data_IF_730365417322
#
_entry.id   IF_730365417322
#
_cell.length_a   1.000
_cell.length_b   1.000
_cell.length_c   1.000
_cell.angle_alpha   90.00
_cell.angle_beta   90.00
_cell.angle_gamma   90.00
#
_symmetry.space_group_name_H-M   'P 1'
#
loop_
_entity.id
_entity.type
_entity.pdbx_description
1 polymer ?
#
# COMPACT_ATOMS: atom_id res chain seq x y z
N UNK A 1 1.14 9.14 10.14
CA UNK A 1 0.89 10.01 10.80
C UNK A 1 2.29 10.60 11.16
N UNK A 2 3.16 10.12 12.31
CA UNK A 2 4.11 10.94 12.97
C UNK A 2 5.11 11.31 11.60
N UNK A 3 5.44 10.09 10.87
CA UNK A 3 6.47 10.70 9.48
C UNK A 3 5.54 11.85 8.78
N UNK A 4 4.33 11.50 8.66
CA UNK A 4 4.02 12.80 7.18
C UNK A 4 3.67 14.15 8.48
N UNK A 5 3.33 14.22 9.56
CA UNK A 5 4.23 15.50 10.11
C UNK A 5 5.47 16.00 9.87
N UNK A 6 5.96 15.58 10.15
CA UNK A 6 7.77 15.70 9.72
C UNK A 6 7.77 16.24 8.46
N UNK A 7 7.37 15.20 7.81
CA UNK A 7 7.52 15.25 5.63
C UNK A 7 6.68 16.58 5.13
N UNK A 8 5.44 17.33 5.97
CA UNK A 8 4.49 18.22 5.92
C UNK A 8 5.27 19.23 6.10
N UNK A 9 5.99 19.55 7.51
CA UNK A 9 6.82 20.59 8.04
C UNK A 9 8.05 20.84 7.10
N UNK A 10 8.68 19.52 6.69
CA UNK A 10 9.31 19.59 5.87
C UNK A 10 8.80 19.88 4.19
N UNK A 11 7.79 19.94 3.46
CA UNK A 11 7.23 20.68 2.08
C UNK A 11 6.95 21.72 2.80
N UNK A 12 6.44 22.43 3.57
CA UNK A 12 6.01 23.89 3.81
C UNK A 12 7.63 24.53 3.18
N UNK A 13 8.58 24.08 3.86
CA UNK A 13 10.43 24.66 3.95
C UNK A 13 10.83 24.41 2.88
N UNK A 14 10.56 23.71 2.40
CA UNK A 14 11.54 22.72 1.18
C UNK A 14 10.83 22.43 0.09
N UNK A 15 9.49 23.24 -0.13
CA UNK A 15 8.71 23.04 -1.16
C UNK A 15 9.45 23.26 -2.41
N UNK A 16 9.77 24.45 -2.85
CA UNK A 16 10.40 25.21 -3.82
C UNK A 16 11.46 24.04 -4.55
N UNK A 17 12.03 23.77 -3.54
CA UNK A 17 13.73 22.87 -3.89
C UNK A 17 13.58 21.65 -4.09
N UNK A 18 12.33 20.79 -3.80
CA UNK A 18 11.52 19.95 -3.97
C UNK A 18 10.71 20.13 -5.21
N UNK A 19 10.64 21.10 -5.97
CA UNK A 19 9.95 21.37 -7.35
C UNK A 19 10.76 21.56 -8.52
N UNK A 20 11.93 21.98 -8.25
CA UNK A 20 13.30 22.11 -8.55
C UNK A 20 13.81 21.65 -9.37
N UNK A 21 13.64 19.79 -8.30
CA UNK A 21 14.59 18.58 -8.54
C UNK A 21 13.81 18.11 -9.14
N UNK A 22 12.01 18.11 -9.23
CA UNK A 22 11.16 17.38 -9.95
C UNK A 22 11.34 18.05 -11.22
N UNK A 23 11.52 18.72 -11.52
CA UNK A 23 11.59 19.80 -12.78
C UNK A 23 12.61 19.56 -13.59
N UNK A 24 13.83 19.83 -13.02
CA UNK A 24 15.57 19.25 -14.00
C UNK A 24 15.48 17.84 -14.46
N UNK A 25 14.69 16.66 -13.37
CA UNK A 25 14.37 15.70 -14.08
C UNK A 25 13.83 15.63 -15.19
N UNK A 26 12.54 16.20 -15.04
CA UNK A 26 11.28 16.36 -15.74
C UNK A 26 11.86 17.05 -17.22
N UNK A 27 12.94 18.15 -17.27
CA UNK A 27 13.51 18.48 -18.49
C UNK A 27 14.40 17.97 -19.47
N UNK A 28 14.65 16.49 -18.94
CA UNK A 28 16.19 16.27 -19.67
C UNK A 28 15.91 15.66 -20.61
N UNK A 29 16.62 15.17 -21.56
CA UNK A 29 16.29 13.96 -22.96
C UNK A 29 15.83 12.62 -22.17
N UNK A 30 14.47 12.34 -22.68
CA UNK A 30 14.28 10.70 -22.09
C UNK A 30 13.75 9.74 -23.68
N UNK A 31 14.44 10.41 -24.87
CA UNK A 31 13.89 9.82 -25.94
C UNK A 31 14.63 8.42 -26.40
N UNK A 32 15.88 8.59 -25.90
CA UNK A 32 16.06 7.02 -25.55
C UNK A 32 15.44 6.15 -24.54
N UNK A 33 14.52 6.39 -23.82
CA UNK A 33 13.80 5.41 -23.19
C UNK A 33 12.77 5.00 -24.05
N UNK A 34 12.29 3.63 -24.18
CA UNK A 34 10.78 3.28 -24.89
C UNK A 34 10.02 3.79 -24.24
N UNK A 35 8.94 4.23 -25.17
CA UNK A 35 7.51 4.91 -24.94
C UNK A 35 6.88 4.34 -23.50
N UNK A 36 7.05 3.20 -23.11
CA UNK A 36 6.56 2.69 -21.95
C UNK A 36 7.06 3.59 -20.44
N UNK A 37 8.37 3.99 -20.32
CA UNK A 37 9.13 4.27 -19.69
C UNK A 37 9.15 5.89 -19.65
N UNK A 38 8.71 6.42 -20.67
CA UNK A 38 8.96 7.78 -20.88
C UNK A 38 7.81 8.15 -20.27
N UNK A 39 6.54 7.19 -20.48
CA UNK A 39 5.01 7.61 -19.78
C UNK A 39 4.86 7.48 -18.30
N UNK A 40 5.58 6.84 -18.02
CA UNK A 40 5.83 6.29 -16.43
C UNK A 40 6.74 7.52 -15.64
N UNK A 41 7.59 7.87 -16.31
CA UNK A 41 8.73 8.44 -15.72
C UNK A 41 7.79 10.03 -15.78
N UNK A 42 7.35 10.30 -16.63
CA UNK A 42 6.60 11.92 -16.70
C UNK A 42 5.51 11.67 -15.81
N UNK A 43 4.62 10.51 -15.14
CA UNK A 43 3.34 10.05 -14.78
C UNK A 43 3.99 10.30 -13.32
N UNK A 44 5.12 9.49 -13.02
CA UNK A 44 5.88 9.57 -11.70
C UNK A 44 6.31 11.07 -11.18
N UNK A 45 6.87 12.19 -12.09
CA UNK A 45 6.70 13.30 -11.98
C UNK A 45 5.54 14.13 -11.52
N UNK A 46 4.64 13.99 -11.97
CA UNK A 46 3.34 14.70 -12.20
C UNK A 46 2.39 14.11 -10.89
N UNK A 47 3.00 12.45 -10.63
CA UNK A 47 2.32 12.40 -9.01
C UNK A 47 3.31 13.24 -7.88
N UNK A 48 4.71 13.39 -8.00
CA UNK A 48 5.45 14.22 -7.00
C UNK A 48 4.93 15.37 -7.01
N UNK A 49 4.75 15.86 -8.14
CA UNK A 49 4.32 17.74 -8.11
C UNK A 49 2.89 17.25 -7.39
N UNK A 50 2.03 16.54 -7.32
CA UNK A 50 0.82 16.18 -7.16
C UNK A 50 0.31 16.29 -5.23
N UNK A 51 1.51 15.92 -5.19
CA UNK A 51 1.63 15.31 -3.54
C UNK A 51 1.31 16.74 -2.47
N UNK A 52 1.72 17.96 -3.31
CA UNK A 52 1.19 19.65 -2.63
C UNK A 52 -0.30 19.78 -2.58
N UNK A 53 -0.45 19.33 -3.62
CA UNK A 53 -2.18 19.03 -3.39
C UNK A 53 -2.89 18.13 -2.73
N UNK A 54 -2.51 17.26 -2.33
CA UNK A 54 -2.81 15.93 -1.43
C UNK A 54 -2.58 16.42 0.33
N UNK A 55 -1.43 17.29 0.31
CA UNK A 55 -1.19 17.41 1.82
C UNK A 55 -2.38 18.60 2.01
N UNK A 56 -2.75 19.69 1.44
CA UNK A 56 -3.99 20.40 1.58
C UNK A 56 -5.06 19.78 1.91
N UNK A 57 -5.23 18.75 1.22
CA UNK A 57 -6.41 17.97 0.92
C UNK A 57 -6.77 16.95 2.54
N UNK A 58 -5.73 16.85 3.12
CA UNK A 58 -5.24 15.92 4.30
C UNK A 58 -5.64 17.05 5.50
N UNK A 59 -4.62 18.37 4.96
CA UNK A 59 -5.34 19.58 6.25
C UNK A 59 -6.26 20.06 6.94
N UNK A 60 -7.36 19.61 5.47
CA UNK A 60 -8.77 20.07 5.57
C UNK A 60 -9.48 19.34 5.94
N UNK A 61 -9.31 17.73 5.81
CA UNK A 61 -10.37 16.59 6.19
C UNK A 61 -9.50 16.26 7.42
N UNK A 62 -8.16 16.56 8.01
CA UNK A 62 -7.97 16.83 9.95
C UNK A 62 -8.60 18.22 10.13
N UNK A 63 -8.56 19.17 9.72
CA UNK A 63 -9.42 20.15 10.43
C UNK A 63 -11.03 19.97 10.50
N UNK A 64 -11.59 19.88 9.45
CA UNK A 64 -12.73 19.36 9.36
C UNK A 64 -13.44 18.63 10.74
N UNK A 65 -12.55 17.28 10.60
CA UNK A 65 -12.50 16.37 11.90
C UNK A 65 -12.61 16.70 12.93
N UNK A 66 -11.30 17.55 13.35
CA UNK A 66 -10.96 18.26 14.61
C UNK A 66 -12.28 19.01 15.00
N UNK A 67 -12.65 20.02 14.21
CA UNK A 67 -13.80 20.92 14.51
C UNK A 67 -14.97 20.68 14.92
N UNK A 68 -15.51 19.45 14.16
CA UNK A 68 -16.44 18.30 14.72
C UNK A 68 -16.22 17.68 15.88
N UNK A 69 -15.04 17.12 16.24
CA UNK A 69 -14.38 16.72 17.47
C UNK A 69 -15.21 17.55 18.86
N UNK A 70 -14.86 18.32 18.65
CA UNK A 70 -15.06 19.15 20.08
C UNK A 70 -16.50 19.21 19.94
N UNK A 71 -17.42 19.17 18.93
CA UNK A 71 -18.60 18.94 19.34
C UNK A 71 -19.48 17.66 19.79
N UNK A 72 -18.97 17.00 18.99
CA UNK A 72 -19.28 15.04 18.99
C UNK A 72 -18.92 14.46 20.23
N UNK A 73 -17.86 14.76 20.74
CA UNK A 73 -17.37 14.32 22.33
C UNK A 73 -18.52 14.51 23.03
N UNK A 74 -19.08 15.59 23.67
CA UNK A 74 -19.97 15.37 24.85
C UNK A 74 -21.54 14.28 24.49
N UNK A 75 -21.45 14.58 23.72
CA UNK A 75 -22.47 13.46 22.90
C UNK A 75 -21.90 12.18 23.09
N UNK A 76 -21.41 11.61 22.32
CA UNK A 76 -20.40 10.91 22.70
C UNK A 76 -20.32 10.20 24.10
N UNK A 77 -19.79 11.05 25.05
CA UNK A 77 -19.56 10.37 25.96
C UNK A 77 -20.49 10.28 26.75
N UNK A 78 -21.97 10.56 26.70
CA UNK A 78 -23.45 10.83 27.32
C UNK A 78 -23.52 9.58 26.94
N UNK A 79 -23.81 9.16 25.85
CA UNK A 79 -24.21 7.72 25.13
C UNK A 79 -23.22 6.71 25.81
N UNK A 80 -22.05 6.67 25.71
CA UNK A 80 -21.20 5.66 26.03
C UNK A 80 -21.22 5.71 27.51
N UNK A 81 -21.44 6.35 28.46
CA UNK A 81 -21.76 6.17 30.03
C UNK A 81 -23.47 5.59 29.90
N UNK A 82 -24.45 5.82 28.96
CA UNK A 82 -25.36 5.48 28.96
C UNK A 82 -25.64 3.58 28.25
N UNK A 83 -25.18 3.50 27.38
CA UNK A 83 -24.51 2.32 26.79
C UNK A 83 -23.72 1.26 27.93
N UNK A 84 -22.87 2.04 28.79
CA UNK A 84 -21.76 1.20 29.90
C UNK A 84 -23.17 0.82 31.12
N UNK A 85 -24.08 1.61 31.34
CA UNK A 85 -24.89 1.36 32.41
C UNK A 85 -25.83 0.22 32.01
N UNK A 86 -26.47 0.14 30.84
CA UNK A 86 -26.81 -0.53 30.13
C UNK A 86 -26.49 -2.08 29.99
N UNK A 87 -25.15 -1.98 29.40
CA UNK A 87 -24.29 -3.04 29.45
C UNK A 87 -24.63 -3.96 31.28
N UNK A 88 -23.72 -2.93 31.92
CA UNK A 88 -23.96 -4.00 33.38
C UNK A 88 -25.02 -4.22 33.51
N UNK A 89 -26.26 -3.13 33.63
CA UNK A 89 -27.65 -4.04 34.00
C UNK A 89 -27.92 -5.18 33.50
N UNK A 90 -27.75 -4.98 31.74
CA UNK A 90 -27.95 -6.52 31.32
C UNK A 90 -26.92 -7.79 31.57
N UNK A 91 -25.73 -7.56 32.27
CA UNK A 91 -25.26 -8.34 32.66
C UNK A 91 -25.65 -9.05 34.24
N UNK A 92 -26.41 -8.16 35.29
CA UNK A 92 -26.51 -8.51 36.40
C UNK A 92 -27.98 -9.23 36.18
N UNK A 93 -28.90 -8.53 34.70
CA UNK A 93 -30.22 -9.76 34.18
C UNK A 93 -30.20 -10.80 33.97
N UNK A 94 -28.78 -11.38 33.36
CA UNK A 94 -27.89 -12.54 32.61
C UNK A 94 -27.88 -13.57 33.99
N UNK A 95 -27.44 -13.04 34.80
CA UNK A 95 -26.75 -13.32 35.82
C UNK A 95 -28.16 -13.76 36.88
N UNK A 96 -29.05 -12.95 37.08
CA UNK A 96 -30.61 -13.45 37.83
C UNK A 96 -31.32 -14.44 37.15
N UNK A 97 -31.12 -14.40 35.58
CA UNK A 97 -32.14 -15.60 35.36
C UNK A 97 -31.29 -16.99 35.16
N UNK A 98 -29.76 -16.92 35.06
CA UNK A 98 -29.44 -18.29 35.25
C UNK A 98 -29.68 -18.78 37.17
N UNK A 99 -29.32 -18.08 38.10
CA UNK A 99 -30.11 -18.36 39.45
C UNK A 99 -31.09 -18.63 39.12
N UNK A 100 -32.17 -17.89 38.87
CA UNK A 100 -33.55 -18.31 39.17
C UNK A 100 -33.84 -19.60 38.19
N UNK A 101 -33.20 -19.78 37.06
CA UNK A 101 -33.56 -20.79 36.57
C UNK A 101 -32.83 -22.33 37.18
N UNK A 102 -31.78 -22.04 38.20
CA UNK A 102 -31.33 -23.34 39.01
C UNK A 102 -31.71 -23.65 39.88
N UNK A 103 -32.80 -22.62 40.68
CA UNK A 103 -33.44 -22.55 41.81
C UNK A 103 -34.79 -23.38 41.58
N UNK A 104 -35.36 -22.58 40.21
CA UNK A 104 -36.60 -23.49 40.00
C UNK A 104 -36.57 -24.87 40.33
N UNK A 105 -35.35 -25.30 39.60
CA UNK A 105 -34.85 -27.11 38.85
C UNK A 105 -34.68 -27.68 39.98
N UNK A 106 -34.55 -26.83 41.44
CA UNK A 106 -34.19 -27.86 42.71
C UNK A 106 -35.40 -28.22 42.58
N UNK A 107 -35.08 -30.06 43.77
CA UNK A 107 -35.95 -30.79 44.18
C UNK A 107 -36.89 -29.94 45.54
N UNK A 108 -36.42 -28.88 45.88
CA UNK A 108 -37.39 -27.99 47.06
C UNK A 108 -37.13 -26.30 46.33
N UNK A 109 -38.00 -25.73 45.24
CA UNK A 109 -37.35 -24.40 44.95
C UNK A 109 -38.18 -23.26 46.30
N UNK A 110 -37.50 -22.24 46.52
CA UNK A 110 -37.85 -21.61 47.57
C UNK A 110 -38.54 -20.88 46.63
N UNK A 111 -39.69 -20.73 46.50
CA UNK A 111 -40.69 -19.48 46.47
C UNK A 111 -40.21 -18.03 46.54
N UNK A 112 -40.10 -17.68 47.53
CA UNK A 112 -39.86 -16.34 47.63
C UNK A 112 -38.48 -15.95 46.90
N UNK A 113 -37.24 -16.67 47.13
CA UNK A 113 -36.06 -16.36 46.28
C UNK A 113 -36.48 -16.28 44.56
N UNK A 114 -37.46 -16.91 44.27
CA UNK A 114 -37.62 -16.91 42.77
C UNK A 114 -38.61 -15.76 42.83
N UNK A 115 -39.62 -15.41 43.35
CA UNK A 115 -40.65 -14.23 43.55
C UNK A 115 -39.55 -12.90 43.34
N UNK A 116 -38.84 -12.78 44.23
CA UNK A 116 -38.09 -11.52 44.82
C UNK A 116 -36.97 -11.49 43.51
N UNK A 117 -36.72 -12.23 42.95
CA UNK A 117 -35.60 -12.50 41.87
C UNK A 117 -35.98 -12.02 40.33
N UNK A 118 -37.29 -13.02 40.17
CA UNK A 118 -38.15 -12.23 39.22
C UNK A 118 -38.75 -10.88 39.08
N UNK A 119 -39.03 -10.14 40.03
CA UNK A 119 -39.23 -9.13 40.53
C UNK A 119 -37.52 -8.03 40.01
N UNK A 120 -36.66 -8.26 41.02
CA UNK A 120 -35.73 -7.62 40.16
C UNK A 120 -35.43 -7.44 38.97
N UNK A 121 -35.63 -8.96 38.25
CA UNK A 121 -35.36 -9.02 36.07
C UNK A 121 -36.12 -7.82 36.08
N UNK A 122 -37.72 -7.62 36.44
CA UNK A 122 -38.14 -7.05 35.57
C UNK A 122 -38.21 -5.58 36.11
N UNK A 123 -37.52 -4.75 37.09
CA UNK A 123 -36.95 -3.68 37.72
C UNK A 123 -35.68 -3.29 36.70
N UNK A 124 -34.92 -4.31 36.49
CA UNK A 124 -33.80 -4.03 36.18
C UNK A 124 -34.19 -3.67 34.63
N UNK A 125 -35.07 -4.23 33.83
CA UNK A 125 -35.37 -4.22 32.53
C UNK A 125 -36.28 -3.10 32.35
N UNK A 126 -37.07 -2.35 32.69
CA UNK A 126 -37.54 -1.17 32.86
C UNK A 126 -36.04 -0.23 32.94
N UNK A 127 -35.02 -0.53 34.09
CA UNK A 127 -34.30 0.39 34.18
C UNK A 127 -33.76 0.79 32.84
N UNK A 128 -32.95 -0.19 32.27
CA UNK A 128 -32.63 -0.64 30.74
C UNK A 128 -33.53 0.29 29.43
N UNK A 129 -34.63 0.26 30.05
CA UNK A 129 -36.07 0.85 28.63
C UNK A 129 -35.53 2.60 28.70
N UNK A 130 -35.98 2.85 30.38
CA UNK A 130 -35.66 4.02 30.67
C UNK A 130 -34.19 4.48 29.93
N UNK A 131 -33.10 4.29 30.22
CA UNK A 131 -32.04 4.67 29.61
C UNK A 131 -31.55 4.33 28.04
N UNK A 132 -32.42 3.49 27.31
CA UNK A 132 -32.21 3.46 26.21
C UNK A 132 -33.26 4.62 25.38
N UNK A 133 -34.53 5.34 25.93
CA UNK A 133 -35.11 6.42 25.96
C UNK A 133 -34.41 7.55 26.39
N UNK A 134 -33.15 7.60 26.49
CA UNK A 134 -32.30 8.96 27.02
C UNK A 134 -31.74 9.04 25.81
N UNK A 135 -31.52 7.77 24.96
CA UNK A 135 -30.96 8.29 24.05
C UNK A 135 -31.38 9.17 23.04
N UNK A 136 -31.01 10.05 22.62
CA UNK A 136 -31.82 11.23 21.67
C UNK A 136 -32.16 10.69 20.09
N UNK A 137 -32.61 10.45 19.27
CA UNK A 137 -32.93 10.18 17.47
C UNK A 137 -31.91 10.71 17.46
N UNK A 138 -31.12 12.16 17.61
CA UNK A 138 -30.72 12.57 16.37
C UNK A 138 -29.14 11.86 16.80
N UNK A 139 -28.77 10.86 17.74
CA UNK A 139 -27.72 10.56 17.56
C UNK A 139 -27.18 9.58 16.77
N UNK A 140 -27.77 8.56 15.83
CA UNK A 140 -27.65 8.17 14.64
C UNK A 140 -27.02 9.20 13.69
N UNK A 141 -27.70 10.27 13.57
CA UNK A 141 -26.96 11.09 12.74
C UNK A 141 -25.74 11.94 12.89
N UNK A 142 -25.30 12.56 14.33
CA UNK A 142 -24.59 12.95 15.12
C UNK A 142 -23.12 11.66 14.67
N UNK A 143 -23.54 10.22 14.75
CA UNK A 143 -22.46 9.41 15.03
C UNK A 143 -22.13 9.07 13.43
N UNK A 144 -22.64 9.37 12.42
CA UNK A 144 -22.95 8.89 11.24
C UNK A 144 -22.06 9.81 11.06
N UNK A 145 -22.17 11.28 10.83
CA UNK A 145 -20.74 12.48 10.04
C UNK A 145 -19.85 12.77 10.79
N UNK A 146 -19.77 11.96 11.86
CA UNK A 146 -18.54 12.02 12.56
C UNK A 146 -17.32 10.80 12.26
N UNK A 147 -18.53 9.44 11.72
CA UNK A 147 -17.42 8.42 10.76
C UNK A 147 -17.23 8.52 9.54
N UNK A 148 -18.35 9.64 8.77
CA UNK A 148 -17.62 10.00 7.34
C UNK A 148 -16.69 10.90 7.52
N UNK A 149 -16.54 12.04 8.29
CA UNK A 149 -15.27 12.70 8.31
C UNK A 149 -14.11 11.77 8.54
N UNK A 150 -14.16 10.87 9.46
CA UNK A 150 -13.00 10.17 9.89
C UNK A 150 -12.55 9.34 8.78
N UNK A 151 -13.27 8.48 7.60
CA UNK A 151 -13.14 8.15 6.62
C UNK A 151 -12.76 9.28 5.79
N UNK A 152 -12.82 9.90 5.51
CA UNK A 152 -12.51 11.31 4.58
C UNK A 152 -10.76 11.44 4.63
N UNK A 153 -10.57 11.46 6.21
CA UNK A 153 -8.99 11.81 6.78
C UNK A 153 -8.61 10.60 6.53
N UNK A 154 -8.82 9.38 6.34
CA UNK A 154 -8.51 8.57 6.18
C UNK A 154 -7.91 8.20 4.95
N UNK A 155 -8.95 8.45 4.08
CA UNK A 155 -8.94 7.98 2.79
C UNK A 155 -8.06 9.36 2.14
N UNK A 156 -7.58 10.63 2.51
CA UNK A 156 -6.69 11.51 1.84
C UNK A 156 -5.30 11.32 2.32
N UNK A 157 -5.50 11.11 3.61
CA UNK A 157 -4.31 10.14 3.81
C UNK A 157 -3.33 9.07 3.15
N UNK A 158 -4.65 8.14 3.09
CA UNK A 158 -3.80 6.85 2.03
C UNK A 158 -4.13 6.91 0.50
N UNK A 159 -4.63 8.24 -0.03
CA UNK A 159 -4.30 8.94 -0.98
C UNK A 159 -2.96 9.43 -1.54
N UNK A 160 -2.79 10.35 -0.79
CA UNK A 160 -1.20 10.57 -0.11
C UNK A 160 0.13 9.88 -0.26
N UNK A 161 -0.29 8.57 0.82
CA UNK A 161 1.13 7.66 0.72
C UNK A 161 1.15 6.65 -0.30
N UNK A 162 0.03 6.30 -1.36
CA UNK A 162 -0.13 5.94 -2.40
C UNK A 162 0.81 6.40 -3.46
N UNK A 163 0.23 7.91 -3.50
CA UNK A 163 0.80 9.07 -4.57
C UNK A 163 2.58 8.94 -4.59
N UNK A 164 2.56 9.47 -3.50
CA UNK A 164 4.36 9.40 -2.85
C UNK A 164 5.02 8.00 -3.06
N UNK A 165 4.68 7.03 -2.53
CA UNK A 165 4.98 5.53 -2.49
C UNK A 165 5.40 5.11 -4.58
N UNK A 166 3.85 5.10 -5.14
CA UNK A 166 4.22 4.89 -6.38
C UNK A 166 5.28 6.15 -7.35
N UNK A 167 5.15 6.97 -7.11
CA UNK A 167 6.07 8.18 -7.51
C UNK A 167 7.48 7.65 -7.64
N UNK A 168 7.66 7.49 -5.81
CA UNK A 168 9.37 6.83 -6.21
C UNK A 168 9.71 5.71 -6.24
N UNK A 169 8.83 4.51 -6.10
CA UNK A 169 8.89 3.12 -6.97
C UNK A 169 9.25 3.20 -8.15
N UNK A 170 8.78 4.05 -8.95
CA UNK A 170 8.78 4.09 -10.44
C UNK A 170 10.23 4.77 -10.73
N UNK A 171 11.11 5.15 -9.86
CA UNK A 171 12.22 5.94 -9.95
C UNK A 171 13.43 4.84 -9.91
N UNK A 172 12.91 3.88 -8.57
CA UNK A 172 13.78 3.01 -8.07
C UNK A 172 13.65 1.78 -8.97
N UNK A 173 12.74 1.53 -10.15
CA UNK A 173 12.39 0.51 -10.69
C UNK A 173 13.04 0.64 -12.40
N UNK A 174 12.95 2.11 -12.33
CA UNK A 174 13.87 2.64 -13.76
C UNK A 174 15.31 2.51 -13.21
N UNK A 175 15.72 2.78 -12.45
CA UNK A 175 17.18 2.86 -11.95
C UNK A 175 17.80 1.35 -11.46
N UNK A 176 16.30 0.43 -11.68
CA UNK A 176 17.39 -1.25 -11.33
C UNK A 176 17.39 -1.33 -12.64
N UNK A 177 16.80 -1.17 -13.46
CA UNK A 177 16.85 -2.02 -15.30
C UNK A 177 17.19 -1.41 -15.80
N UNK A 178 17.79 -0.04 -15.31
CA UNK A 178 19.01 0.57 -16.02
C UNK A 178 20.37 0.33 -15.52
N UNK A 179 20.43 0.09 -14.49
CA UNK A 179 21.75 -0.43 -13.56
C UNK A 179 21.92 -2.09 -14.04
N UNK A 180 21.24 -2.88 -14.47
CA UNK A 180 21.27 -3.70 -15.23
C UNK A 180 21.52 -4.32 -16.28
N UNK A 181 22.16 -3.22 -17.12
CA UNK A 181 22.34 -3.13 -18.32
C UNK A 181 23.61 -4.21 -18.98
N UNK A 182 24.53 -4.10 -18.01
CA UNK A 182 26.09 -4.99 -18.45
C UNK A 182 25.51 -6.61 -18.26
N UNK A 183 24.96 -6.46 -17.15
CA UNK A 183 24.80 -7.83 -16.67
C UNK A 183 23.68 -8.63 -17.84
N UNK A 184 22.60 -7.31 -18.73
CA UNK A 184 21.81 -8.40 -19.70
C UNK A 184 22.74 -8.62 -20.98
N UNK A 185 23.45 -7.32 -21.03
CA UNK A 185 24.67 -7.42 -22.47
C UNK A 185 25.71 -8.57 -22.34
N UNK A 186 25.95 -9.49 -21.05
CA UNK A 186 26.83 -10.65 -20.57
C UNK A 186 26.22 -11.71 -21.01
N UNK A 187 24.76 -11.55 -21.55
CA UNK A 187 23.88 -12.62 -22.09
C UNK A 187 23.87 -12.57 -23.19
N UNK A 188 24.62 -11.88 -24.17
CA UNK A 188 24.63 -12.06 -25.55
C UNK A 188 24.91 -13.13 -25.89
N UNK A 189 25.97 -13.45 -25.60
CA UNK A 189 26.39 -15.06 -26.69
C UNK A 189 25.40 -16.28 -26.36
N UNK A 190 25.10 -16.40 -24.83
CA UNK A 190 24.11 -17.36 -24.25
C UNK A 190 22.64 -17.35 -24.98
N UNK A 191 22.43 -15.93 -25.47
CA UNK A 191 20.63 -16.23 -26.37
C UNK A 191 21.00 -16.12 -28.06
N UNK A 192 22.58 -15.69 -28.33
CA UNK A 192 22.34 -15.83 -29.77
C UNK A 192 22.99 -17.40 -30.52
N UNK A 193 23.45 -17.92 -29.28
CA UNK A 193 23.82 -19.98 -29.45
C UNK A 193 22.16 -20.45 -29.70
N UNK A 194 21.33 -19.98 -29.14
CA UNK A 194 19.54 -20.64 -28.55
C UNK A 194 19.43 -21.13 -30.01
N UNK A 195 19.47 -20.42 -31.18
CA UNK A 195 19.36 -20.77 -32.89
C UNK A 195 19.85 -21.77 -32.58
N UNK A 196 20.93 -21.87 -33.14
CA UNK A 196 21.84 -23.21 -33.63
C UNK A 196 21.48 -24.73 -32.76
N UNK A 197 21.11 -23.93 -31.25
CA UNK A 197 20.67 -24.97 -30.37
C UNK A 197 19.62 -25.96 -31.15
N UNK A 198 18.61 -24.94 -31.88
CA UNK A 198 17.30 -25.45 -31.49
C UNK A 198 16.79 -26.01 -32.91
N UNK A 199 18.17 -25.85 -33.63
CA UNK A 199 18.15 -26.64 -35.15
C UNK A 199 18.49 -28.39 -34.98
N UNK A 200 20.11 -28.06 -34.26
CA UNK A 200 20.97 -28.88 -34.41
C UNK A 200 21.24 -29.70 -33.17
N UNK A 201 20.32 -29.61 -32.15
CA UNK A 201 20.71 -30.45 -31.24
C UNK A 201 18.90 -31.14 -31.00
N UNK A 202 19.62 -32.19 -29.97
CA UNK A 202 18.29 -33.12 -29.57
C UNK A 202 17.53 -32.33 -28.49
N UNK A 203 15.67 -32.20 -28.82
CA UNK A 203 14.90 -31.29 -28.45
C UNK A 203 14.98 -31.46 -26.61
N UNK A 204 15.63 -32.28 -26.15
CA UNK A 204 15.70 -32.30 -24.53
C UNK A 204 16.75 -31.23 -24.18
N UNK A 205 18.27 -31.12 -24.89
CA UNK A 205 19.30 -30.47 -24.78
C UNK A 205 18.59 -29.06 -25.11
N UNK A 206 17.86 -29.22 -25.91
CA UNK A 206 17.55 -27.36 -26.38
C UNK A 206 16.39 -26.80 -25.67
N UNK A 207 15.72 -27.88 -24.94
CA UNK A 207 15.17 -27.02 -23.94
C UNK A 207 15.48 -26.97 -22.56
N UNK A 208 16.44 -27.83 -22.19
CA UNK A 208 17.73 -27.57 -21.09
C UNK A 208 18.16 -26.06 -21.00
N UNK A 209 18.88 -26.10 -22.67
CA UNK A 209 19.66 -24.60 -22.87
C UNK A 209 18.53 -23.06 -23.05
N UNK A 210 17.18 -23.42 -23.25
CA UNK A 210 16.36 -22.30 -23.30
C UNK A 210 16.17 -21.69 -21.87
N UNK A 211 15.82 -23.55 -21.19
CA UNK A 211 15.66 -22.79 -19.55
C UNK A 211 16.50 -22.12 -18.87
N UNK A 212 17.55 -22.70 -19.30
CA UNK A 212 18.83 -21.77 -18.73
C UNK A 212 18.82 -20.36 -19.07
N UNK A 213 18.75 -20.15 -20.32
CA UNK A 213 18.54 -18.70 -20.32
C UNK A 213 17.48 -18.28 -19.77
N UNK A 214 16.03 -18.79 -19.77
CA UNK A 214 15.20 -17.88 -18.81
C UNK A 214 15.57 -17.39 -17.64
N UNK A 215 16.58 -18.48 -17.20
CA UNK A 215 16.74 -18.54 -15.72
C UNK A 215 18.05 -17.73 -15.68
N UNK A 216 18.81 -16.88 -16.29
CA UNK A 216 19.44 -16.10 -16.44
C UNK A 216 19.07 -14.69 -17.30
N UNK A 217 18.39 -14.41 -17.51
CA UNK A 217 17.27 -13.72 -17.40
C UNK A 217 16.23 -13.04 -16.42
N UNK A 218 15.80 -13.94 -15.90
CA UNK A 218 14.95 -14.16 -14.69
C UNK A 218 16.04 -13.42 -13.63
N UNK A 219 16.96 -12.99 -13.64
CA UNK A 219 17.91 -12.48 -12.69
C UNK A 219 17.93 -10.88 -12.82
N UNK A 220 17.78 -10.60 -14.06
CA UNK A 220 17.70 -9.36 -14.88
C UNK A 220 16.42 -9.02 -14.63
N UNK A 221 16.15 -7.00 -14.17
CA UNK A 221 15.11 -6.66 -13.97
C UNK A 221 14.54 -6.53 -15.25
N UNK A 222 13.55 -6.07 -15.73
CA UNK A 222 12.50 -5.87 -16.77
C UNK A 222 12.61 -6.52 -18.03
N UNK A 223 13.53 -7.83 -17.71
CA UNK A 223 13.59 -9.22 -19.29
C UNK A 223 12.15 -10.39 -19.31
N UNK A 224 11.18 -9.52 -18.66
CA UNK A 224 10.16 -10.68 -18.73
C UNK A 224 9.34 -10.13 -20.20
N UNK A 225 9.69 -9.81 -20.74
CA UNK A 225 8.56 -10.16 -22.19
C UNK A 225 10.12 -10.76 -23.16
N UNK A 226 11.31 -10.77 -23.11
CA UNK A 226 12.30 -11.86 -23.43
C UNK A 226 11.94 -13.41 -22.99
N UNK A 227 11.90 -13.06 -21.59
CA UNK A 227 11.80 -14.26 -20.91
C UNK A 227 10.75 -15.06 -20.94
N UNK A 228 9.48 -14.50 -21.95
CA UNK A 228 7.94 -14.86 -22.13
C UNK A 228 8.19 -15.49 -23.38
N UNK A 229 9.15 -15.14 -24.45
CA UNK A 229 9.51 -15.70 -26.10
C UNK A 229 9.97 -16.94 -25.92
N UNK A 230 10.98 -16.70 -24.86
CA UNK A 230 11.70 -18.15 -24.86
C UNK A 230 11.11 -19.11 -24.05
N UNK A 231 9.74 -18.70 -23.21
CA UNK A 231 9.43 -19.55 -22.54
C UNK A 231 8.24 -20.34 -23.69
N UNK A 232 8.16 -19.51 -24.44
CA UNK A 232 7.34 -20.36 -25.69
C UNK A 232 7.60 -20.85 -26.74
N UNK A 233 9.08 -20.71 -27.32
CA UNK A 233 9.95 -21.75 -27.75
C UNK A 233 10.43 -22.62 -27.42
N UNK A 234 10.27 -22.91 -25.78
CA UNK A 234 10.92 -24.12 -25.20
C UNK A 234 9.54 -25.14 -25.10
N UNK A 235 8.30 -24.34 -24.92
CA UNK A 235 6.98 -25.09 -25.26
C UNK A 235 7.16 -25.54 -26.50
N UNK A 236 7.14 -25.29 -27.62
CA UNK A 236 6.93 -25.54 -28.71
C UNK A 236 7.86 -26.69 -29.47
N UNK A 237 9.27 -27.00 -28.64
CA UNK A 237 9.76 -28.16 -28.56
C UNK A 237 9.43 -28.98 -27.87
N UNK A 238 8.86 -29.02 -26.83
CA UNK A 238 8.26 -29.83 -25.68
C UNK A 238 7.26 -30.73 -26.66
N UNK A 239 7.31 -32.11 -26.66
CA UNK A 239 6.20 -33.18 -26.61
C UNK A 239 6.23 -34.40 -27.93
N UNK A 240 4.91 -34.62 -27.90
CA UNK A 240 5.23 -35.45 -29.44
C UNK A 240 4.84 -35.54 -30.75
N UNK A 241 4.87 -34.22 -30.57
CA UNK A 241 4.86 -33.46 -32.16
C UNK A 241 5.76 -31.68 -31.74
N UNK A 242 6.68 -32.43 -31.88
CA UNK A 242 7.50 -31.18 -31.64
C UNK A 242 7.53 -30.14 -32.71
N UNK A 243 7.57 -28.91 -32.89
CA UNK A 243 7.84 -27.89 -33.88
C UNK A 243 8.86 -27.12 -33.75
N UNK A 244 9.94 -27.18 -34.14
CA UNK A 244 11.58 -26.47 -34.00
C UNK A 244 11.80 -24.92 -34.76
N UNK A 245 10.32 -24.83 -36.09
CA UNK A 245 10.64 -23.72 -37.15
C UNK A 245 9.44 -22.89 -36.33
N UNK A 246 8.56 -23.45 -35.29
CA UNK A 246 7.76 -22.00 -34.42
C UNK A 246 9.22 -22.14 -33.21
N UNK A 247 9.68 -23.07 -32.85
CA UNK A 247 10.15 -22.61 -31.35
C UNK A 247 11.78 -21.54 -32.33
N UNK A 248 12.30 -21.21 -33.40
CA UNK A 248 13.41 -20.77 -33.46
C UNK A 248 12.61 -19.27 -34.45
N UNK A 249 11.42 -19.01 -34.83
CA UNK A 249 11.11 -17.92 -34.82
C UNK A 249 10.51 -17.07 -33.59
N UNK A 250 10.11 -17.76 -32.39
CA UNK A 250 9.79 -17.59 -30.96
C UNK A 250 11.56 -16.90 -30.54
N UNK A 251 12.46 -17.91 -30.80
CA UNK A 251 13.56 -17.69 -30.11
C UNK A 251 14.19 -15.86 -30.88
N UNK A 252 14.46 -15.82 -32.16
CA UNK A 252 14.53 -14.67 -33.54
C UNK A 252 13.44 -13.56 -32.86
N UNK A 253 12.78 -13.88 -32.22
CA UNK A 253 11.54 -12.84 -31.69
C UNK A 253 12.05 -12.44 -30.75
N UNK A 254 12.39 -13.06 -29.42
CA UNK A 254 12.93 -12.75 -29.07
C UNK A 254 14.03 -11.73 -28.33
N UNK A 255 15.42 -12.35 -29.70
CA UNK A 255 16.78 -11.70 -29.60
C UNK A 255 16.43 -10.51 -30.50
N UNK A 256 15.05 -10.11 -31.33
CA UNK A 256 15.21 -8.66 -31.28
C UNK A 256 14.49 -7.92 -30.13
N UNK A 257 13.73 -8.44 -29.40
CA UNK A 257 13.65 -7.32 -27.86
C UNK A 257 14.75 -7.14 -27.31
N UNK A 258 15.60 -8.18 -27.08
CA UNK A 258 17.06 -8.02 -26.66
C UNK A 258 17.78 -7.24 -27.01
N UNK A 259 17.94 -7.56 -28.32
CA UNK A 259 18.62 -6.16 -28.95
C UNK A 259 17.92 -4.69 -29.08
N UNK A 260 17.01 -4.50 -28.77
CA UNK A 260 16.20 -3.27 -28.50
C UNK A 260 16.74 -3.25 -27.09
N UNK A 261 16.14 -3.79 -25.71
CA UNK A 261 17.26 -4.21 -24.55
C UNK A 261 18.02 -3.49 -24.06
N UNK A 262 19.37 -3.97 -24.65
CA UNK A 262 20.77 -3.71 -24.78
C UNK A 262 20.82 -2.43 -25.17
N UNK A 263 20.35 -2.22 -26.77
CA UNK A 263 20.86 -0.76 -26.97
C UNK A 263 20.19 0.35 -26.38
N UNK A 264 18.95 0.25 -25.64
CA UNK A 264 18.35 1.91 -24.83
C UNK A 264 18.88 1.96 -23.74
N UNK A 265 18.68 0.31 -22.70
CA UNK A 265 19.78 0.34 -21.51
C UNK A 265 21.00 1.35 -21.50
N UNK A 266 22.27 0.82 -22.87
CA UNK A 266 23.51 1.18 -22.42
C UNK A 266 23.71 2.65 -22.96
N UNK A 267 22.63 3.25 -23.59
CA UNK A 267 22.51 4.69 -23.88
C UNK A 267 22.08 5.27 -22.49
N UNK A 268 20.85 4.80 -22.07
CA UNK A 268 20.54 5.22 -20.50
C UNK A 268 21.36 5.54 -19.62
N UNK A 269 22.04 4.29 -19.20
CA UNK A 269 23.67 4.09 -17.52
C UNK A 269 24.12 5.40 -18.59
N UNK A 270 24.52 5.93 -19.60
CA UNK A 270 25.33 6.92 -19.88
C UNK A 270 24.81 8.25 -19.81
N UNK A 271 23.45 8.60 -20.35
CA UNK A 271 22.53 9.84 -20.83
C UNK A 271 21.72 9.80 -19.50
N UNK A 272 20.88 9.22 -18.72
CA UNK A 272 20.13 9.14 -18.16
C UNK A 272 20.08 9.05 -16.44
N UNK A 273 21.18 7.85 -16.47
CA UNK A 273 21.25 7.72 -14.87
C UNK A 273 22.13 7.94 -13.99
N UNK A 274 22.71 9.11 -14.23
CA UNK A 274 23.28 10.06 -13.53
C UNK A 274 22.11 11.19 -12.69
N UNK A 275 21.43 11.44 -13.95
CA UNK A 275 20.05 12.86 -13.81
C UNK A 275 19.05 11.55 -12.82
N UNK A 276 18.52 10.61 -13.00
CA UNK A 276 17.51 9.62 -11.75
C UNK A 276 18.56 9.69 -10.93
N UNK A 277 20.25 9.20 -10.50
CA UNK A 277 20.53 9.34 -9.17
C UNK A 277 20.81 10.94 -8.43
N UNK A 278 20.75 11.69 -9.02
CA UNK A 278 21.05 12.82 -8.60
C UNK A 278 19.30 13.50 -7.80
N UNK A 279 18.76 12.96 -8.52
CA UNK A 279 16.93 13.06 -8.28
C UNK A 279 16.43 12.29 -7.07
N UNK A 280 16.90 10.57 -6.99
CA UNK A 280 16.80 10.18 -6.02
C UNK A 280 17.32 10.21 -4.90
N UNK A 281 18.92 10.71 -4.87
CA UNK A 281 19.59 11.40 -3.77
C UNK A 281 18.77 12.55 -2.87
N UNK A 282 18.20 13.38 -4.14
CA UNK A 282 17.00 14.55 -3.42
C UNK A 282 15.97 14.48 -3.08
N UNK A 283 15.42 13.20 -3.01
CA UNK A 283 14.03 12.81 -2.62
C UNK A 283 13.72 11.81 -1.86
N UNK A 284 14.70 10.99 -1.60
CA UNK A 284 14.77 9.56 -0.89
C UNK A 284 14.48 9.82 0.10
N UNK A 285 14.58 11.26 1.16
CA UNK A 285 14.54 11.52 2.75
C UNK A 285 13.30 12.16 2.43
N UNK A 286 12.43 12.51 1.53
CA UNK A 286 11.40 13.21 1.48
C UNK A 286 10.47 12.14 1.01
N UNK A 287 10.14 12.67 -0.38
CA UNK A 287 9.11 11.79 -0.99
C UNK A 287 9.21 10.10 -0.79
N UNK A 288 9.83 9.50 -0.80
CA UNK A 288 10.69 8.26 -0.70
C UNK A 288 11.14 7.67 0.58
N UNK A 289 10.66 8.68 1.77
CA UNK A 289 11.18 8.22 2.88
C UNK A 289 10.27 7.24 3.61
N UNK A 290 8.97 6.74 2.85
CA UNK A 290 8.61 5.92 3.59
C UNK A 290 8.57 4.60 2.91
N UNK A 291 9.71 4.52 1.68
CA UNK A 291 10.62 3.07 1.26
C UNK A 291 11.87 2.78 1.74
N UNK A 292 12.27 4.01 2.48
CA UNK A 292 13.55 3.94 2.99
C UNK A 292 13.55 2.39 4.16
N UNK A 293 14.44 2.12 4.32
CA UNK A 293 15.07 1.04 5.60
C UNK A 293 15.23 1.64 6.54
N UNK A 294 15.68 2.38 6.59
CA UNK A 294 16.25 3.26 7.91
C UNK A 294 15.71 4.84 7.72
N UNK A 295 15.61 5.41 9.17
CA UNK A 295 15.24 6.58 8.65
C UNK A 295 16.62 7.79 9.25
N UNK A 296 17.04 8.25 8.97
CA UNK A 296 18.33 9.67 9.22
C UNK A 296 18.08 10.09 10.62
N UNK A 297 19.22 9.86 11.80
CA UNK A 297 19.29 10.50 13.24
C UNK A 297 17.84 11.47 13.48
N UNK A 298 17.80 12.64 12.50
CA UNK A 298 16.75 14.00 12.88
C UNK A 298 15.82 13.55 12.40
N UNK A 299 15.32 12.41 11.38
CA UNK A 299 13.67 11.70 11.39
C UNK A 299 13.60 11.38 12.55
N UNK A 300 14.37 10.33 12.95
CA UNK A 300 14.22 9.40 14.28
C UNK A 300 13.86 10.25 15.43
N UNK A 301 14.45 11.43 15.41
CA UNK A 301 14.37 12.59 17.27
C UNK A 301 13.02 12.96 17.02
N UNK A 302 12.77 13.43 15.39
CA UNK A 302 11.25 14.23 15.10
C UNK A 302 10.14 13.05 15.14
N UNK A 303 10.23 11.89 14.78
CA UNK A 303 9.17 10.46 14.89
C UNK A 303 9.23 10.40 16.32
N UNK A 304 9.92 10.34 17.01
CA UNK A 304 10.34 9.72 18.38
C UNK A 304 9.51 10.62 19.33
N UNK A 305 9.47 12.07 19.23
CA UNK A 305 9.04 12.77 19.43
C UNK A 305 7.54 13.07 19.24
N UNK A 306 7.04 12.69 18.14
CA UNK A 306 5.76 12.92 17.73
C UNK A 306 4.64 11.40 18.35
N UNK A 307 5.48 10.31 18.40
CA UNK A 307 5.03 9.07 18.94
C UNK A 307 4.47 9.66 20.68
N UNK A 308 5.58 9.80 21.16
CA UNK A 308 5.93 10.36 23.12
C UNK A 308 4.48 10.89 23.23
N UNK A 309 3.85 11.84 22.04
CA UNK A 309 2.49 12.53 22.27
C UNK A 309 1.58 11.67 22.32
N UNK A 310 0.39 11.55 23.50
CA UNK A 310 -0.89 10.63 23.49
C UNK A 310 -1.74 10.68 22.46
N UNK A 311 -2.51 10.05 21.68
CA UNK A 311 -3.42 10.64 21.19
C UNK A 311 -5.14 9.81 21.45
N UNK A 312 -5.90 10.57 21.40
CA UNK A 312 -7.33 10.23 22.34
C UNK A 312 -7.60 9.48 20.74
N UNK A 313 -7.96 8.37 20.99
CA UNK A 313 -8.58 7.44 19.80
C UNK A 313 -10.30 6.97 20.42
N UNK A 314 -10.66 7.67 21.83
CA UNK A 314 -11.64 7.04 22.41
C UNK A 314 -13.10 7.76 21.75
N UNK A 315 -13.20 8.32 20.77
CA UNK A 315 -14.72 9.38 20.06
C UNK A 315 -14.79 8.16 18.53
N UNK A 316 -13.50 6.94 18.39
CA UNK A 316 -13.94 5.85 17.06
C UNK A 316 -14.12 4.93 18.00
N UNK A 317 -14.70 4.72 19.29
CA UNK A 317 -14.93 3.37 20.05
C UNK A 317 -16.33 3.78 20.36
#
# INVERSE_FOLDING_TARGET
>A
FCIEKYLFDYYENEGEQLRGHINTLGNIDISTLPVKWQKELKKSLERALNLFDLVEKIREAEADLTAYSVEYRPHHEFIRSLQKKIRIISLEVEELKKDWTRVSRSDSPDKEFLSLTESKIKENEAAMANLKNQIPETWSGIRKHYVELEKDEKTARRKYRNNVDQAYETIQELQKVISGADELASLEQQLTALETVIVNESAKVAMDKIKESERALGKVAGTSSIKSKLYKARKAVKGKKPNPEKAALLVKEGLKLYAAEVTWRQRATAEIAPALFAYDNAVKGSIGLRLQRRLSPDQIKAVASCQSIHRDYSLQF
#
